data_IF_878996877281
#
_entry.id   IF_878996877281
#
_cell.length_a   1.000
_cell.length_b   1.000
_cell.length_c   1.000
_cell.angle_alpha   90.00
_cell.angle_beta   90.00
_cell.angle_gamma   90.00
#
_symmetry.space_group_name_H-M   'P 1'
#
loop_
_entity.id
_entity.type
_entity.pdbx_description
1 polymer ?
#
# COMPACT_ATOMS: atom_id res chain seq x y z
N UNK A 1 31.09 23.50 -10.17
CA UNK A 1 32.27 24.69 -9.13
C UNK A 1 32.33 25.68 -10.58
N UNK A 2 32.41 24.87 -11.61
CA UNK A 2 32.78 25.95 -12.74
C UNK A 2 31.85 26.99 -12.96
N UNK A 3 30.20 26.75 -12.59
CA UNK A 3 29.61 27.97 -12.70
C UNK A 3 29.60 28.96 -11.54
N UNK A 4 30.24 29.05 -10.08
CA UNK A 4 30.65 29.77 -9.38
C UNK A 4 31.91 30.62 -9.92
N UNK A 5 32.74 30.06 -10.67
CA UNK A 5 33.90 30.55 -11.37
C UNK A 5 33.34 31.82 -12.48
N UNK A 6 33.06 31.47 -13.20
CA UNK A 6 31.98 31.36 -14.22
C UNK A 6 31.01 32.94 -14.17
N UNK A 7 30.41 32.68 -12.14
CA UNK A 7 29.81 33.85 -11.58
C UNK A 7 30.73 34.75 -11.38
N UNK A 8 31.65 34.96 -10.89
CA UNK A 8 32.71 35.14 -10.07
C UNK A 8 33.50 36.07 -10.84
N UNK A 9 33.56 35.71 -12.51
CA UNK A 9 34.52 36.35 -13.54
C UNK A 9 33.54 36.90 -14.38
N UNK A 10 32.23 37.15 -14.19
CA UNK A 10 31.23 37.69 -15.07
C UNK A 10 30.80 38.74 -13.88
N UNK A 11 30.84 38.85 -12.64
CA UNK A 11 30.83 40.16 -11.40
C UNK A 11 31.95 40.80 -11.69
N UNK A 12 33.38 40.13 -11.74
CA UNK A 12 34.59 41.12 -12.03
C UNK A 12 34.51 41.75 -13.48
N UNK A 13 33.91 41.29 -14.25
CA UNK A 13 34.02 41.48 -15.77
C UNK A 13 32.95 43.13 -15.51
N UNK A 14 31.88 42.99 -14.47
CA UNK A 14 31.16 44.38 -14.64
C UNK A 14 31.42 45.17 -13.61
N UNK A 15 32.52 45.36 -13.43
CA UNK A 15 33.39 46.02 -12.01
C UNK A 15 32.84 46.47 -11.19
N UNK A 16 32.20 45.13 -10.27
CA UNK A 16 31.73 44.74 -9.31
C UNK A 16 33.20 44.23 -8.14
N UNK A 17 33.42 45.36 -7.35
CA UNK A 17 34.58 44.81 -6.67
C UNK A 17 34.81 43.26 -6.11
N UNK A 18 35.92 42.52 -5.68
CA UNK A 18 36.25 41.34 -5.80
C UNK A 18 35.42 40.85 -4.39
N UNK A 19 35.84 41.86 -3.39
CA UNK A 19 35.48 41.44 -1.66
C UNK A 19 33.58 41.40 -2.09
N UNK A 20 33.10 41.92 -2.98
CA UNK A 20 31.35 41.90 -3.08
C UNK A 20 31.02 40.77 -3.92
N UNK A 21 32.30 40.63 -5.43
CA UNK A 21 31.62 39.39 -5.37
C UNK A 21 31.77 38.01 -4.99
N UNK A 22 32.68 38.11 -4.17
CA UNK A 22 32.92 36.96 -3.27
C UNK A 22 31.89 36.36 -2.34
N UNK A 23 31.22 37.95 -1.46
CA UNK A 23 30.07 37.35 -0.51
C UNK A 23 28.98 37.25 -1.29
N UNK A 24 28.45 37.43 -2.87
CA UNK A 24 27.50 37.47 -3.38
C UNK A 24 27.50 35.48 -3.35
N UNK A 25 29.06 35.32 -3.47
CA UNK A 25 29.07 33.97 -4.18
C UNK A 25 28.94 32.99 -3.02
N UNK A 26 29.22 33.29 -1.63
CA UNK A 26 29.48 32.82 -0.58
C UNK A 26 27.67 32.49 0.11
N UNK A 27 27.04 33.56 0.08
CA UNK A 27 25.88 33.86 0.34
C UNK A 27 25.03 32.60 -0.38
N UNK A 28 25.19 33.13 -2.22
CA UNK A 28 24.32 31.84 -2.75
C UNK A 28 24.53 30.58 -2.59
N UNK A 29 25.94 30.27 -2.73
CA UNK A 29 26.44 29.14 -1.69
C UNK A 29 25.39 28.24 -0.42
N UNK A 30 25.79 29.08 0.18
CA UNK A 30 24.67 29.26 1.33
C UNK A 30 23.17 28.84 1.07
N UNK A 31 22.33 30.37 0.45
CA UNK A 31 21.35 29.90 0.08
C UNK A 31 20.76 28.34 -0.66
N UNK A 32 21.87 28.41 -1.53
CA UNK A 32 21.66 26.86 -1.94
C UNK A 32 21.61 25.51 -1.72
N UNK A 33 22.48 25.72 -0.41
CA UNK A 33 22.31 24.41 0.55
C UNK A 33 21.18 24.45 1.94
N UNK A 34 20.46 25.43 1.94
CA UNK A 34 19.35 26.00 2.50
C UNK A 34 17.75 25.80 1.67
N UNK A 35 17.52 26.21 0.67
CA UNK A 35 16.69 26.75 0.46
C UNK A 35 16.12 25.76 -1.12
N UNK A 36 17.18 25.24 -1.54
CA UNK A 36 16.90 24.11 -2.30
C UNK A 36 16.71 22.53 -1.62
N UNK A 37 15.70 22.34 -1.80
CA UNK A 37 15.59 20.68 -2.10
C UNK A 37 16.57 19.96 -2.62
N UNK A 38 17.19 19.42 -1.53
CA UNK A 38 18.49 18.54 -2.17
C UNK A 38 18.13 17.32 -2.38
N UNK A 39 19.04 16.36 -3.57
CA UNK A 39 18.87 15.50 -4.08
C UNK A 39 18.56 14.32 -3.00
N UNK A 40 19.30 14.23 -1.93
CA UNK A 40 18.91 13.60 -0.65
C UNK A 40 17.36 13.06 -0.56
N UNK A 41 16.85 15.02 -0.22
CA UNK A 41 15.70 15.18 0.50
C UNK A 41 14.61 14.45 -0.51
N UNK A 42 14.66 14.31 -1.58
CA UNK A 42 14.10 13.91 -2.71
C UNK A 42 14.01 12.25 -2.44
N UNK A 43 14.83 11.95 -2.30
CA UNK A 43 15.34 10.24 -2.14
C UNK A 43 14.67 9.84 -0.88
N UNK A 44 14.86 10.55 0.53
CA UNK A 44 14.06 10.02 1.29
C UNK A 44 12.89 10.22 1.23
N UNK A 45 11.76 11.42 0.37
CA UNK A 45 10.72 11.35 0.16
C UNK A 45 10.15 10.33 -0.80
N UNK A 46 11.03 9.79 -1.33
CA UNK A 46 10.50 8.74 -2.44
C UNK A 46 10.63 7.16 -1.54
N UNK A 47 11.55 7.31 -0.50
CA UNK A 47 11.35 5.90 0.08
C UNK A 47 10.47 6.06 0.85
N UNK A 48 10.11 7.10 1.56
CA UNK A 48 8.77 7.01 2.43
C UNK A 48 7.57 6.78 1.53
N UNK A 49 7.23 7.54 0.52
CA UNK A 49 6.24 6.87 -0.54
C UNK A 49 5.95 5.70 -0.83
N UNK A 50 7.30 4.74 -1.14
CA UNK A 50 7.39 3.42 -1.58
C UNK A 50 6.82 2.86 -0.01
N UNK A 51 7.36 3.11 0.72
CA UNK A 51 7.04 2.38 1.92
C UNK A 51 5.73 2.73 2.23
N UNK A 52 4.91 3.27 2.14
CA UNK A 52 3.37 3.61 2.52
C UNK A 52 2.81 2.88 1.30
N UNK A 53 2.74 2.91 0.11
CA UNK A 53 1.88 2.34 -0.91
C UNK A 53 2.16 0.82 -0.56
N UNK A 54 3.64 0.76 -0.73
CA UNK A 54 4.01 -1.28 -0.19
C UNK A 54 2.80 -1.40 1.41
N UNK A 55 3.24 -0.44 2.23
CA UNK A 55 1.98 -0.96 3.52
C UNK A 55 0.83 -0.45 3.23
N UNK A 56 0.25 0.23 2.69
CA UNK A 56 -1.52 0.18 1.82
C UNK A 56 -2.13 -1.27 1.24
N UNK A 57 -1.32 -1.01 -0.15
CA UNK A 57 -1.78 -2.30 -1.07
C UNK A 57 -1.48 -3.52 -0.48
N UNK A 58 -0.63 -3.91 1.09
CA UNK A 58 -0.68 -5.27 1.68
C UNK A 58 -1.85 -5.61 2.99
N UNK A 59 -1.96 -4.46 3.22
CA UNK A 59 -3.29 -4.54 4.61
C UNK A 59 -4.47 -4.48 4.15
N UNK A 60 -5.01 -3.75 3.39
CA UNK A 60 -6.94 -3.94 3.27
C UNK A 60 -7.06 -4.86 2.38
N UNK A 61 -6.08 -5.46 0.87
CA UNK A 61 -6.27 -6.17 0.15
C UNK A 61 -6.47 -7.50 1.03
N UNK A 62 -5.47 -7.73 2.12
CA UNK A 62 -4.74 -9.18 2.74
C UNK A 62 -6.07 -9.36 3.61
N UNK A 63 -6.40 -8.52 4.03
CA UNK A 63 -7.56 -8.40 5.39
C UNK A 63 -8.76 -8.66 4.65
N UNK A 64 -9.53 -7.92 4.02
CA UNK A 64 -10.51 -8.40 3.27
C UNK A 64 -11.09 -9.61 3.09
N UNK A 65 -9.88 -10.18 2.45
CA UNK A 65 -9.73 -11.51 1.69
C UNK A 65 -9.85 -12.52 2.80
N UNK A 66 -8.99 -12.70 3.92
CA UNK A 66 -9.01 -13.09 5.18
C UNK A 66 -10.38 -13.16 5.92
N UNK A 67 -11.34 -11.96 5.75
CA UNK A 67 -12.25 -11.93 6.48
C UNK A 67 -13.66 -12.55 5.02
N UNK A 68 -13.88 -12.30 4.08
CA UNK A 68 -14.79 -13.46 3.21
C UNK A 68 -14.05 -14.72 3.43
N UNK A 69 -13.20 -14.86 3.28
CA UNK A 69 -12.79 -16.33 3.19
C UNK A 69 -13.23 -16.94 5.23
N UNK A 70 -13.03 -16.60 5.81
CA UNK A 70 -13.79 -16.43 7.44
C UNK A 70 -15.38 -16.78 6.92
N UNK A 71 -15.94 -15.88 6.39
CA UNK A 71 -17.48 -15.92 6.09
C UNK A 71 -18.18 -17.19 5.43
N UNK A 72 -17.22 -16.93 4.16
CA UNK A 72 -17.24 -18.44 3.23
C UNK A 72 -16.80 -19.79 3.76
N UNK A 73 -15.93 -20.26 4.77
CA UNK A 73 -16.11 -21.47 5.33
C UNK A 73 -17.13 -21.54 6.52
N UNK A 74 -17.69 -20.33 7.01
CA UNK A 74 -19.00 -20.39 7.63
C UNK A 74 -19.83 -20.53 7.22
N UNK A 75 -20.35 -20.12 5.70
CA UNK A 75 -21.29 -20.52 5.26
C UNK A 75 -21.20 -21.93 4.50
N UNK A 76 -19.94 -22.02 4.18
CA UNK A 76 -20.03 -23.68 4.06
C UNK A 76 -20.30 -24.71 5.01
N UNK A 77 -19.96 -24.50 6.40
CA UNK A 77 -20.33 -25.64 7.75
C UNK A 77 -21.90 -25.42 7.51
N UNK A 78 -22.66 -24.33 7.47
CA UNK A 78 -23.74 -24.62 7.93
C UNK A 78 -24.43 -25.13 6.40
N UNK A 79 -23.93 -24.78 5.35
CA UNK A 79 -24.82 -25.72 4.27
C UNK A 79 -24.70 -27.07 4.15
N UNK A 80 -23.56 -27.41 4.96
CA UNK A 80 -23.22 -28.78 5.07
C UNK A 80 -24.17 -29.28 6.00
N UNK A 81 -24.21 -28.85 7.25
CA UNK A 81 -25.10 -29.21 8.53
C UNK A 81 -26.57 -29.59 7.31
N UNK A 82 -26.80 -28.47 6.98
CA UNK A 82 -28.24 -28.34 6.44
C UNK A 82 -28.52 -29.52 5.74
N UNK A 83 -27.71 -29.84 4.61
CA UNK A 83 -27.74 -30.76 4.07
C UNK A 83 -27.44 -32.27 4.66
N UNK A 84 -26.98 -32.21 5.21
CA UNK A 84 -26.95 -33.60 6.32
C UNK A 84 -28.09 -33.68 6.91
N UNK A 85 -28.89 -32.71 7.72
CA UNK A 85 -30.26 -32.87 8.13
C UNK A 85 -31.22 -33.17 7.40
N UNK A 86 -31.52 -32.55 6.42
CA UNK A 86 -32.23 -32.31 4.82
C UNK A 86 -32.25 -34.30 4.64
N UNK A 87 -31.02 -34.51 4.07
CA UNK A 87 -30.80 -35.92 3.53
C UNK A 87 -31.01 -36.71 4.82
N UNK A 88 -30.75 -36.89 6.25
CA UNK A 88 -30.95 -37.65 7.14
C UNK A 88 -32.27 -38.15 7.21
N UNK A 89 -33.36 -36.74 7.41
CA UNK A 89 -34.82 -36.95 7.30
C UNK A 89 -35.65 -36.78 6.15
N UNK A 90 -34.94 -37.42 4.92
CA UNK A 90 -35.61 -37.93 4.08
C UNK A 90 -35.28 -39.53 3.78
N UNK A 91 -34.15 -39.76 4.39
CA UNK A 91 -33.88 -41.27 4.75
C UNK A 91 -34.88 -41.85 5.66
N UNK A 92 -35.01 -41.21 6.97
CA UNK A 92 -35.76 -41.53 7.76
C UNK A 92 -37.28 -42.15 7.12
N UNK A 93 -37.93 -40.72 6.18
CA UNK A 93 -39.26 -40.76 6.49
C UNK A 93 -39.28 -41.78 4.68
N UNK A 94 -38.31 -41.92 4.21
CA UNK A 94 -38.79 -42.99 3.23
C UNK A 94 -38.49 -44.71 3.51
N UNK A 95 -37.52 -44.53 4.83
CA UNK A 95 -37.87 -45.86 5.57
C UNK A 95 -39.57 -46.00 5.83
N UNK A 96 -39.83 -45.13 6.64
CA UNK A 96 -41.07 -45.45 7.70
C UNK A 96 -42.32 -45.94 6.27
N UNK A 97 -42.35 -44.55 5.26
CA UNK A 97 -42.92 -44.90 4.26
C UNK A 97 -42.94 -46.44 3.98
N UNK A 98 -41.53 -46.93 3.27
CA UNK A 98 -41.44 -48.42 2.71
C UNK A 98 -41.41 -49.61 4.35
N UNK A 99 -41.36 -49.16 5.55
CA UNK A 99 -42.34 -50.34 6.33
C UNK A 99 -43.48 -50.78 6.14
N UNK A 100 -44.14 -48.85 6.29
CA UNK A 100 -45.82 -49.04 6.53
C UNK A 100 -46.33 -49.77 5.41
N UNK A 101 -45.60 -49.77 4.24
CA UNK A 101 -46.11 -50.34 2.75
C UNK A 101 -45.87 -51.81 2.79
N UNK A 102 -45.13 -52.38 3.87
CA UNK A 102 -44.99 -53.66 3.95
C UNK A 102 -45.67 -54.50 4.88
N UNK A 103 -46.38 -53.70 5.93
CA UNK A 103 -47.07 -54.06 6.65
C UNK A 103 -48.54 -54.44 6.27
N UNK A 104 -48.89 -53.53 5.21
CA UNK A 104 -49.65 -53.43 4.66
C UNK A 104 -50.17 -54.08 3.70
N UNK A 105 -49.29 -54.84 2.92
CA UNK A 105 -48.74 -56.12 1.78
C UNK A 105 -49.29 -57.47 2.90
#
# INVERSE_FOLDING_TARGET
MDYLYSLYDALVSINVPNDRARAVIDAMERDMGTTIATKSDLQMLRQELVAMIGNLATREETHDVRSDIALVRKDLEILSAAMTVRLGSMLIVGLGLLFAALKLT
#
